data_IF_659684084256
#
_entry.id   IF_659684084256
#
_cell.length_a   1.000
_cell.length_b   1.000
_cell.length_c   1.000
_cell.angle_alpha   90.00
_cell.angle_beta   90.00
_cell.angle_gamma   90.00
#
_symmetry.space_group_name_H-M   'P 1'
#
loop_
_entity.id
_entity.type
_entity.pdbx_description
1 polymer ?
#
# COMPACT_ATOMS: atom_id res chain seq x y z
N UNK A 1 -5.07 -0.03 -5.91
CA UNK A 1 -6.25 0.80 -6.13
C UNK A 1 -6.83 0.96 -4.39
N UNK A 2 -6.06 1.14 -3.41
CA UNK A 2 -6.68 1.87 -1.73
C UNK A 2 -6.82 2.72 -2.33
N UNK A 3 -7.17 3.79 -2.68
CA UNK A 3 -7.86 4.98 -2.86
C UNK A 3 -8.85 4.84 -2.94
N UNK A 4 -9.35 4.16 -3.92
CA UNK A 4 -11.15 3.31 -3.83
C UNK A 4 -11.19 2.57 -2.97
N UNK A 5 -11.84 3.07 -1.81
CA UNK A 5 -12.56 2.75 -0.50
C UNK A 5 -12.81 1.26 -1.03
N UNK A 6 -13.48 0.92 -2.00
CA UNK A 6 -14.06 -0.19 -2.06
C UNK A 6 -13.34 -1.88 -2.14
N UNK A 7 -12.33 -1.34 -2.24
CA UNK A 7 -10.95 -2.52 -2.04
C UNK A 7 -10.50 -2.37 -0.88
N UNK A 8 -10.87 -1.92 0.11
CA UNK A 8 -10.28 -2.18 1.65
C UNK A 8 -10.72 -3.59 2.40
N UNK A 9 -11.96 -4.36 1.74
CA UNK A 9 -12.27 -5.76 2.34
C UNK A 9 -11.28 -6.42 1.52
N UNK A 10 -10.48 -6.34 0.32
CA UNK A 10 -9.58 -7.57 -0.03
C UNK A 10 -8.16 -7.44 1.14
N UNK A 11 -8.18 -6.29 1.98
CA UNK A 11 -6.88 -6.60 2.63
C UNK A 11 -6.80 -7.98 4.04
N UNK A 12 -8.19 -7.73 4.35
CA UNK A 12 -8.61 -8.85 5.31
C UNK A 12 -8.71 -10.40 4.49
N UNK A 13 -9.17 -10.66 3.06
CA UNK A 13 -8.83 -11.56 1.76
C UNK A 13 -7.46 -12.07 2.12
N UNK A 14 -6.68 -10.96 1.68
CA UNK A 14 -5.41 -11.41 1.77
C UNK A 14 -4.47 -12.07 2.67
N UNK A 15 -4.83 -11.64 3.64
CA UNK A 15 -4.47 -12.71 5.53
C UNK A 15 -5.37 -13.87 5.29
N UNK A 16 -6.63 -14.10 4.39
CA UNK A 16 -7.15 -15.34 4.86
C UNK A 16 -6.58 -16.61 3.70
N UNK A 17 -5.46 -15.80 3.15
CA UNK A 17 -4.68 -16.59 1.86
C UNK A 17 -3.48 -16.79 2.07
N UNK A 18 -2.46 -15.87 2.62
CA UNK A 18 -1.28 -16.21 3.06
C UNK A 18 -1.08 -16.08 4.37
N UNK A 19 0.40 -16.19 5.19
CA UNK A 19 0.72 -16.15 6.37
C UNK A 19 0.43 -14.40 6.59
N UNK A 20 1.51 -13.88 5.72
CA UNK A 20 2.06 -12.54 5.42
C UNK A 20 1.51 -11.70 4.27
N UNK A 21 1.35 -10.17 4.67
CA UNK A 21 1.35 -9.45 3.25
C UNK A 21 2.11 -8.19 3.17
N UNK A 22 2.10 -7.94 2.09
CA UNK A 22 3.00 -6.15 2.19
C UNK A 22 1.86 -5.80 1.19
N UNK A 23 1.82 -4.44 1.59
CA UNK A 23 0.73 -3.85 0.90
C UNK A 23 1.81 -2.37 0.65
N UNK A 24 1.98 -1.87 -0.78
CA UNK A 24 3.04 -0.57 -1.28
C UNK A 24 1.72 0.31 -2.11
N UNK A 25 1.24 1.79 -1.28
CA UNK A 25 0.41 2.46 -1.92
C UNK A 25 1.13 3.83 -1.82
N UNK A 26 1.64 4.34 -3.27
CA UNK A 26 1.78 5.98 -2.97
C UNK A 26 0.67 7.09 -2.82
N UNK A 27 -0.49 6.81 -2.96
CA UNK A 27 -2.20 7.95 -3.01
C UNK A 27 -2.18 7.84 -1.58
N UNK A 28 -2.43 6.59 -1.10
CA UNK A 28 -3.24 6.59 0.48
C UNK A 28 -1.83 6.86 1.49
N UNK A 29 -1.76 8.11 2.02
CA UNK A 29 -0.72 8.27 3.06
C UNK A 29 -0.90 8.13 4.36
N UNK A 30 -2.30 7.93 4.63
CA UNK A 30 -2.71 7.37 6.50
C UNK A 30 -3.15 6.11 6.05
N UNK A 31 -3.29 4.99 5.45
CA UNK A 31 -4.52 4.12 5.38
C UNK A 31 -4.39 3.54 7.34
N UNK A 32 -5.42 3.62 7.45
CA UNK A 32 -5.19 2.35 9.13
C UNK A 32 -6.25 1.33 8.82
N UNK A 33 -5.16 0.43 9.26
CA UNK A 33 -6.03 -1.12 9.28
C UNK A 33 -5.63 -1.91 10.75
N UNK A 34 -6.51 -2.66 11.57
CA UNK A 34 -6.09 -3.75 12.40
C UNK A 34 -4.75 -4.16 12.66
N UNK A 35 -4.71 -4.85 11.68
CA UNK A 35 -3.25 -5.86 10.86
C UNK A 35 -2.67 -5.45 10.30
N UNK A 36 -2.52 -4.57 9.40
CA UNK A 36 -1.31 -3.68 8.73
C UNK A 36 -1.07 -2.57 9.76
N UNK A 37 0.92 -2.50 9.70
CA UNK A 37 1.40 -1.49 10.16
C UNK A 37 2.67 -1.00 9.36
N UNK A 38 2.57 0.45 9.07
CA UNK A 38 3.47 0.90 8.38
C UNK A 38 5.16 0.97 8.65
N UNK A 39 5.39 -0.02 7.44
CA UNK A 39 7.22 -0.60 7.82
C UNK A 39 8.25 0.33 7.46
N UNK A 40 7.94 1.17 6.19
CA UNK A 40 8.64 2.22 5.47
C UNK A 40 8.04 2.93 4.62
N UNK A 41 8.59 4.02 4.45
CA UNK A 41 8.53 4.80 3.15
C UNK A 41 9.54 4.22 1.59
N UNK A 42 9.33 3.98 0.96
CA UNK A 42 10.56 3.95 -0.16
C UNK A 42 10.07 5.04 -1.54
N UNK A 43 10.89 5.51 -2.07
CA UNK A 43 11.05 6.52 -3.17
C UNK A 43 11.03 5.51 -4.01
N UNK A 44 10.22 5.95 -5.63
CA UNK A 44 9.59 5.01 -6.68
C UNK A 44 9.58 5.74 -7.59
N UNK A 45 10.16 5.45 -9.08
CA UNK A 45 10.17 5.86 -10.18
C UNK A 45 9.13 4.91 -11.36
N UNK A 46 8.37 5.60 -12.05
CA UNK A 46 7.46 5.21 -13.10
C UNK A 46 8.48 5.39 -14.27
N UNK A 47 8.62 4.24 -14.78
CA UNK A 47 9.28 3.88 -16.24
C UNK A 47 8.43 3.31 -17.32
N UNK A 48 8.41 4.12 -18.71
CA UNK A 48 8.67 5.36 -18.83
C UNK A 48 7.89 6.45 -18.14
N UNK A 49 8.88 7.65 -17.87
CA UNK A 49 8.15 8.75 -17.30
C UNK A 49 6.98 9.26 -17.74
N UNK A 50 6.03 8.88 -17.18
CA UNK A 50 4.51 8.99 -17.59
C UNK A 50 4.13 10.92 -17.02
N UNK A 51 5.28 11.15 -16.49
CA UNK A 51 4.84 12.75 -15.79
C UNK A 51 3.97 12.29 -15.19
N UNK A 52 4.14 11.78 -13.67
CA UNK A 52 3.17 11.64 -12.43
C UNK A 52 4.26 12.41 -11.40
N UNK A 53 3.04 13.42 -10.92
CA UNK A 53 3.39 14.46 -9.67
C UNK A 53 4.26 13.91 -8.58
N UNK A 54 5.22 14.15 -8.48
CA UNK A 54 6.45 14.14 -7.33
C UNK A 54 5.54 13.55 -5.78
N UNK A 55 4.39 13.89 -5.26
CA UNK A 55 4.11 13.65 -4.39
C UNK A 55 3.66 12.18 -4.35
N UNK A 56 3.42 11.71 -5.62
CA UNK A 56 3.39 9.95 -5.86
C UNK A 56 4.51 9.08 -6.20
N UNK A 57 5.89 9.61 -5.90
CA UNK A 57 7.19 9.04 -5.87
C UNK A 57 7.22 8.16 -4.28
N UNK A 58 7.30 8.91 -3.22
CA UNK A 58 6.75 8.26 -1.95
C UNK A 58 5.65 7.19 -1.90
N UNK A 59 6.14 6.17 -1.69
CA UNK A 59 5.68 4.79 -1.24
C UNK A 59 5.38 5.05 -0.59
N UNK A 60 4.57 4.66 0.75
CA UNK A 60 4.12 4.03 1.70
C UNK A 60 4.50 2.50 2.15
N UNK A 61 4.62 1.50 2.41
CA UNK A 61 4.96 -0.01 3.09
C UNK A 61 4.14 -0.65 4.07
N UNK A 62 3.33 -0.88 3.76
CA UNK A 62 2.57 -1.60 5.20
C UNK A 62 2.53 -3.31 5.16
N UNK A 63 2.78 -3.79 6.36
CA UNK A 63 3.13 -5.26 6.48
C UNK A 63 2.00 -5.61 7.36
N UNK A 64 1.77 -6.79 7.23
CA UNK A 64 1.00 -7.71 8.34
C UNK A 64 1.40 -9.01 8.41
N UNK A 65 0.89 -9.86 9.33
CA UNK A 65 1.08 -11.08 9.64
C UNK A 65 0.35 -11.47 10.90
N UNK A 66 0.25 -13.14 10.21
CA UNK A 66 -1.16 -14.02 11.34
C UNK A 66 -0.67 -14.86 11.95
#
# INVERSE_FOLDING_TARGET
MLYDRANLPLLDQFLSRGREALVADSRVRDFKHDAYQRVTILHAHTLPDLAEPYEFRDMSVYHAAR
#
